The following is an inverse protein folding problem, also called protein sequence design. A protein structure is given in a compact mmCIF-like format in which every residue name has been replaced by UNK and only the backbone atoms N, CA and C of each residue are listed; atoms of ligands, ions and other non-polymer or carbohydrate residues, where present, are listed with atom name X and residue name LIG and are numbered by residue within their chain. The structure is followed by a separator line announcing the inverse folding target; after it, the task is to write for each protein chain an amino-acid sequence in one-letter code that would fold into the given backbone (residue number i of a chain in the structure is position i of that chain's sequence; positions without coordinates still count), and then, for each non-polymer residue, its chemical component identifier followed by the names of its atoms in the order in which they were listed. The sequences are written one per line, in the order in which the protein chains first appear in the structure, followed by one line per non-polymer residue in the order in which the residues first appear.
data_IF_771016430371
#
_entry.id   IF_771016430371
#
_cell.length_a   1.000
_cell.length_b   1.000
_cell.length_c   1.000
_cell.angle_alpha   90.00
_cell.angle_beta   90.00
_cell.angle_gamma   90.00
#
_symmetry.space_group_name_H-M   'P 1'
#
loop_
_entity.id
_entity.type
_entity.pdbx_description
1 polymer ?
#
# COMPACT_ATOMS: atom_id res chain seq x y z
N UNK A 1 2.47 -5.46 -5.41
CA UNK A 1 4.35 -5.55 -4.81
C UNK A 1 4.18 -6.49 -3.37
N UNK A 2 5.08 -7.39 -3.61
CA UNK A 2 4.62 -8.39 -2.09
C UNK A 2 5.77 -8.24 -1.22
N UNK A 3 5.34 -8.35 0.12
CA UNK A 3 6.15 -7.89 1.35
C UNK A 3 7.65 -8.12 1.54
N UNK A 4 8.41 -9.25 0.75
CA UNK A 4 9.61 -9.39 0.47
C UNK A 4 9.91 -8.65 -0.12
N UNK A 5 9.71 -7.92 -1.22
CA UNK A 5 9.92 -6.99 -2.16
C UNK A 5 10.13 -5.76 -1.65
N UNK A 6 9.09 -5.26 -1.10
CA UNK A 6 8.99 -4.08 0.40
C UNK A 6 10.09 -4.02 1.05
N UNK A 7 10.53 -4.95 1.93
CA UNK A 7 11.19 -4.98 2.92
C UNK A 7 12.49 -4.98 2.22
N UNK A 8 12.54 -5.45 0.96
CA UNK A 8 14.09 -5.13 -0.05
C UNK A 8 14.37 -3.84 -0.20
N UNK A 9 13.25 -3.59 -1.07
CA UNK A 9 13.29 -1.85 -1.70
C UNK A 9 13.59 -1.30 -0.40
N UNK A 10 13.37 -0.64 0.88
CA UNK A 10 13.27 0.10 2.23
C UNK A 10 15.03 -0.22 2.28
N UNK A 11 15.00 -1.23 2.98
CA UNK A 11 16.50 -1.75 3.17
C UNK A 11 17.39 -0.99 2.12
N UNK A 12 17.43 -1.04 0.70
CA UNK A 12 18.11 -0.79 -0.06
C UNK A 12 17.89 0.80 -0.18
N UNK A 13 16.65 1.53 -0.16
CA UNK A 13 16.71 2.83 0.30
C UNK A 13 17.50 3.34 1.27
N UNK A 14 17.57 3.13 2.47
CA UNK A 14 19.01 3.17 3.65
C UNK A 14 19.95 2.60 3.26
N UNK A 15 20.26 1.93 2.49
CA UNK A 15 21.50 1.47 1.96
C UNK A 15 22.17 0.70 2.86
N UNK A 16 21.28 -0.47 3.44
CA UNK A 16 21.56 -1.34 4.59
C UNK A 16 21.82 -2.29 4.01
N UNK A 17 22.55 -3.23 4.27
CA UNK A 17 23.07 -4.66 3.90
C UNK A 17 22.00 -6.13 4.67
N UNK A 18 21.90 -6.91 4.00
CA UNK A 18 21.29 -8.16 4.57
C UNK A 18 21.52 -8.28 5.75
N UNK A 19 22.72 -8.19 6.09
CA UNK A 19 23.55 -9.11 7.25
C UNK A 19 23.32 -7.42 8.69
N UNK A 20 23.49 -6.06 8.11
CA UNK A 20 23.11 -4.99 8.75
C UNK A 20 21.40 -5.33 9.23
N UNK A 21 20.81 -5.60 8.42
CA UNK A 21 19.17 -5.30 9.40
C UNK A 21 18.79 -6.48 10.12
N UNK A 22 19.62 -7.99 9.46
CA UNK A 22 19.41 -8.78 10.73
C UNK A 22 20.21 -8.78 11.87
N UNK A 23 20.99 -7.48 12.25
CA UNK A 23 21.80 -7.30 13.20
C UNK A 23 20.97 -6.31 13.52
N UNK A 24 20.09 -5.48 13.19
CA UNK A 24 19.17 -4.45 13.73
C UNK A 24 17.88 -5.14 14.53
N UNK A 25 17.61 -6.30 13.57
CA UNK A 25 16.02 -6.83 14.11
C UNK A 25 16.60 -7.88 15.37
N UNK A 26 17.35 -8.32 15.54
CA UNK A 26 18.29 -9.27 16.33
C UNK A 26 17.99 -10.75 16.01
N UNK A 27 18.29 -10.92 14.91
CA UNK A 27 18.63 -12.14 14.12
C UNK A 27 20.29 -12.39 13.64
N UNK A 28 20.70 -13.96 14.18
CA UNK A 28 21.60 -14.36 14.02
C UNK A 28 22.17 -14.64 12.78
N UNK A 29 21.38 -14.96 11.76
CA UNK A 29 21.73 -14.82 10.36
C UNK A 29 20.76 -13.92 9.08
N UNK A 30 21.77 -13.44 8.40
CA UNK A 30 21.42 -12.82 7.69
C UNK A 30 20.22 -13.94 6.32
N UNK A 31 21.02 -14.94 6.35
CA UNK A 31 19.62 -15.59 5.24
C UNK A 31 18.43 -15.62 5.73
N UNK A 32 18.13 -15.06 6.87
CA UNK A 32 16.71 -15.28 7.08
C UNK A 32 16.19 -13.93 6.34
N UNK A 33 16.82 -12.71 6.32
CA UNK A 33 16.46 -11.45 5.70
C UNK A 33 16.44 -11.66 4.37
N UNK A 34 17.61 -12.84 3.64
CA UNK A 34 17.27 -12.83 2.53
C UNK A 34 16.08 -13.80 1.63
N UNK A 35 15.91 -14.86 2.79
CA UNK A 35 14.59 -15.38 2.87
C UNK A 35 13.02 -15.07 2.73
N UNK A 36 13.02 -13.65 3.68
CA UNK A 36 12.02 -12.89 3.63
C UNK A 36 11.68 -12.05 2.63
N UNK A 37 12.78 -11.28 2.21
CA UNK A 37 13.21 -10.72 0.66
C UNK A 37 12.58 -11.29 -0.79
N UNK A 38 13.14 -12.65 -0.63
CA UNK A 38 12.71 -13.78 -1.90
C UNK A 38 11.31 -14.26 -1.79
N UNK A 39 10.70 -14.02 -0.96
CA UNK A 39 8.86 -14.89 -0.24
C UNK A 39 9.11 -16.17 0.06
N UNK A 40 10.24 -16.62 0.13
CA UNK A 40 10.61 -18.17 0.30
C UNK A 40 10.38 -18.28 2.80
N UNK A 41 9.81 -17.31 3.34
CA UNK A 41 9.79 -17.12 4.54
C UNK A 41 8.99 -16.43 4.68
N UNK A 42 7.46 -16.19 5.72
CA UNK A 42 7.25 -15.01 6.13
C UNK A 42 7.51 -14.66 7.52
N UNK A 43 7.95 -13.25 7.78
CA UNK A 43 8.09 -12.90 9.21
C UNK A 43 7.06 -13.15 10.01
N UNK A 44 6.61 -13.68 11.58
CA UNK A 44 5.88 -13.70 12.46
C UNK A 44 5.72 -11.90 13.09
N UNK A 45 4.67 -11.82 13.52
CA UNK A 45 4.17 -10.77 14.05
C UNK A 45 4.93 -9.43 14.67
N UNK A 46 5.82 -10.11 15.57
CA UNK A 46 6.79 -9.85 16.43
C UNK A 46 7.88 -9.42 15.50
N UNK A 47 8.75 -10.15 14.48
CA UNK A 47 9.68 -10.06 13.64
C UNK A 47 9.29 -8.68 12.68
N UNK A 48 8.18 -8.83 11.94
CA UNK A 48 7.63 -7.71 11.34
C UNK A 48 7.19 -6.16 11.99
N UNK A 49 7.02 -6.34 13.13
CA UNK A 49 6.81 -5.25 14.03
C UNK A 49 8.77 -4.51 14.30
N UNK A 50 9.32 -5.74 14.66
CA UNK A 50 10.78 -5.33 14.30
C UNK A 50 11.31 -4.41 13.02
N UNK A 51 10.52 -5.36 12.43
CA UNK A 51 11.42 -4.60 10.45
C UNK A 51 10.28 -3.59 10.25
N UNK A 52 9.43 -3.05 10.70
CA UNK A 52 8.64 -1.73 10.40
C UNK A 52 9.52 -0.98 10.90
N UNK A 53 9.75 -1.01 12.14
CA UNK A 53 10.67 -0.36 12.91
C UNK A 53 11.80 0.38 12.23
N UNK A 54 12.64 -0.97 11.95
CA UNK A 54 14.19 -0.98 11.66
C UNK A 54 13.98 -0.36 10.42
N UNK A 55 12.89 0.09 9.47
CA UNK A 55 12.68 0.05 7.70
C UNK A 55 12.06 1.66 7.89
N UNK A 56 11.78 2.17 9.03
CA UNK A 56 11.04 3.25 9.67
C UNK A 56 10.14 3.66 8.71
N UNK A 57 8.76 2.13 8.86
CA UNK A 57 7.52 1.93 7.79
C UNK A 57 6.63 1.47 9.33
N UNK A 58 5.15 1.69 8.88
CA UNK A 58 4.25 0.67 9.35
C UNK A 58 4.51 -0.76 9.38
N UNK A 59 3.70 -1.75 10.14
CA UNK A 59 3.45 -3.34 9.74
C UNK A 59 2.51 -3.44 8.59
N UNK A 60 1.92 -1.95 8.48
CA UNK A 60 0.41 -2.12 7.60
C UNK A 60 1.14 -2.23 6.06
N UNK A 61 1.95 -1.05 6.39
CA UNK A 61 2.75 -0.53 4.82
C UNK A 61 3.66 -2.25 4.24
N UNK A 62 4.25 -2.91 5.23
CA UNK A 62 4.75 -4.26 4.83
C UNK A 62 4.49 -5.23 4.32
N UNK A 63 2.78 -5.54 5.26
CA UNK A 63 2.21 -6.91 4.89
C UNK A 63 1.22 -6.19 4.16
N UNK A 64 0.31 -5.40 3.76
CA UNK A 64 -0.77 -4.86 3.36
C UNK A 64 -0.82 -5.15 1.59
N UNK A 65 -1.30 -6.11 0.73
CA UNK A 65 -1.35 -6.62 -0.18
C UNK A 65 -2.11 -5.97 -1.18
N UNK A 66 -2.62 -4.49 -0.85
CA UNK A 66 -3.03 -3.45 -1.08
C UNK A 66 -1.86 -3.46 -2.81
N UNK A 67 -2.69 -3.49 -3.87
CA UNK A 67 -2.28 -3.47 -5.19
C UNK A 67 -2.73 -1.93 -4.87
N UNK A 68 -2.88 -1.18 -4.15
CA UNK A 68 -3.14 0.15 -4.27
C UNK A 68 -2.22 1.52 -3.50
N UNK A 69 -1.57 1.66 -3.58
CA UNK A 69 -1.04 3.36 -3.11
C UNK A 69 -0.28 3.73 -4.66
N UNK A 70 0.48 2.82 -5.36
CA UNK A 70 1.20 3.09 -6.61
C UNK A 70 0.65 3.06 -7.88
N UNK A 71 -0.53 2.39 -8.20
CA UNK A 71 -1.46 1.62 -8.91
C UNK A 71 -2.62 2.31 -9.26
N UNK A 72 -3.27 3.30 -7.84
CA UNK A 72 -4.29 3.79 -8.30
C UNK A 72 -4.02 4.87 -8.87
N UNK A 73 -3.13 5.41 -8.62
CA UNK A 73 -2.44 6.97 -9.32
C UNK A 73 -2.08 6.84 -10.64
N UNK A 74 -1.53 5.16 -11.25
CA UNK A 74 -1.44 4.61 -12.41
C UNK A 74 -2.28 4.21 -13.34
N UNK A 75 -3.59 4.04 -12.80
CA UNK A 75 -4.69 3.45 -13.36
C UNK A 75 -5.47 4.68 -13.65
N UNK A 76 -5.66 5.84 -12.76
CA UNK A 76 -6.44 6.60 -13.03
C UNK A 76 -6.06 7.64 -14.14
N UNK A 77 -6.52 7.21 -16.06
CA UNK A 77 -5.72 7.87 -16.85
C UNK A 77 -6.56 9.54 -16.74
N UNK A 78 -7.55 10.06 -16.06
CA UNK A 78 -8.42 11.16 -16.42
C UNK A 78 -7.68 11.77 -14.91
N UNK A 79 -7.08 12.83 -15.63
CA UNK A 79 -5.96 13.96 -14.68
C UNK A 79 -6.86 14.91 -14.21
N UNK A 80 -7.92 15.10 -14.96
CA UNK A 80 -8.97 16.17 -14.31
C UNK A 80 -10.20 15.35 -13.33
N UNK A 81 -10.59 14.23 -13.37
CA UNK A 81 -11.14 13.51 -12.47
C UNK A 81 -10.49 13.16 -11.07
N UNK A 82 -9.17 13.39 -11.50
CA UNK A 82 -8.35 13.24 -10.37
C UNK A 82 -8.24 14.63 -9.65
N UNK A 83 -7.90 15.64 -9.89
CA UNK A 83 -7.78 16.90 -9.58
C UNK A 83 -9.05 17.37 -8.72
N UNK A 84 -10.52 17.37 -9.62
CA UNK A 84 -11.56 17.14 -8.61
C UNK A 84 -11.60 16.45 -7.52
N UNK A 85 -11.46 14.83 -7.37
CA UNK A 85 -11.01 14.35 -6.01
C UNK A 85 -10.13 15.08 -4.97
N UNK A 86 -9.26 14.95 -5.22
CA UNK A 86 -8.31 15.98 -4.33
C UNK A 86 -9.01 17.41 -4.08
N UNK A 87 -9.65 18.25 -5.19
CA UNK A 87 -10.88 19.47 -4.69
C UNK A 87 -11.64 18.55 -3.57
N UNK A 88 -12.49 18.29 -3.50
CA UNK A 88 -13.72 17.16 -2.91
C UNK A 88 -12.99 17.18 -2.15
N UNK A 89 -11.86 16.37 -0.98
CA UNK A 89 -11.29 16.30 -0.21
C UNK A 89 -11.31 17.51 0.62
N UNK A 90 -11.13 18.47 0.66
CA UNK A 90 -10.95 19.68 1.27
C UNK A 90 -11.98 20.52 1.88
N UNK A 91 -13.56 20.24 1.08
CA UNK A 91 -15.04 20.57 1.03
C UNK A 91 -15.05 19.84 2.73
N UNK A 92 -16.65 20.33 3.39
CA UNK A 92 -16.91 20.48 4.49
C UNK A 92 -17.52 18.68 4.30
N UNK A 93 -17.48 18.10 5.58
CA UNK A 93 -18.12 16.81 5.52
C UNK A 93 -19.50 16.39 4.73
N UNK A 94 -20.40 17.34 5.11
CA UNK A 94 -21.72 17.76 4.35
C UNK A 94 -21.24 17.62 2.52
N UNK A 95 -21.19 18.43 2.09
CA UNK A 95 -20.75 18.65 0.70
C UNK A 95 -19.86 17.21 0.22
N UNK A 96 -19.11 17.02 0.49
CA UNK A 96 -18.69 15.75 0.79
C UNK A 96 -19.73 14.50 0.78
N UNK A 97 -20.60 14.33 1.45
CA UNK A 97 -21.40 13.36 1.28
C UNK A 97 -22.07 13.48 0.10
N UNK A 98 -22.67 14.61 -0.01
CA UNK A 98 -23.32 14.90 -1.32
C UNK A 98 -22.83 14.41 -2.85
N UNK A 99 -21.53 15.08 -2.32
CA UNK A 99 -20.28 14.35 -3.85
C UNK A 99 -20.19 13.14 -4.20
N UNK A 100 -20.53 11.80 -3.08
CA UNK A 100 -20.24 10.72 -3.14
C UNK A 100 -21.73 10.42 -3.73
N UNK A 101 -23.09 10.78 -3.28
CA UNK A 101 -24.25 10.51 -3.24
C UNK A 101 -24.69 10.36 -4.35
N UNK A 102 -24.32 11.33 -5.32
CA UNK A 102 -24.13 11.89 -6.87
C UNK A 102 -23.56 10.97 -7.70
N UNK A 103 -22.33 10.46 -7.36
CA UNK A 103 -21.23 9.60 -8.13
C UNK A 103 -22.16 8.12 -7.65
N UNK A 104 -22.58 7.29 -6.74
CA UNK A 104 -23.11 6.76 -6.22
C UNK A 104 -24.17 6.38 -7.72
N UNK A 105 -25.32 7.53 -7.55
CA UNK A 105 -26.28 7.41 -8.11
C UNK A 105 -26.52 7.47 -9.87
N UNK A 106 -25.28 8.11 -10.52
CA UNK A 106 -24.83 7.72 -11.53
C UNK A 106 -23.97 6.57 -11.69
N UNK A 107 -23.30 5.52 -11.05
CA UNK A 107 -23.08 4.60 -10.91
C UNK A 107 -24.07 3.43 -11.16
N UNK A 108 -24.74 3.49 -10.18
CA UNK A 108 -26.28 2.67 -10.16
C UNK A 108 -27.25 2.97 -11.37
N UNK A 109 -26.93 3.90 -11.74
CA UNK A 109 -27.66 4.01 -13.02
C UNK A 109 -26.91 3.47 -14.38
N UNK A 110 -25.99 3.52 -14.21
CA UNK A 110 -25.12 3.52 -15.62
C UNK A 110 -25.36 2.02 -15.48
N UNK A 111 -25.04 0.38 -14.62
CA UNK A 111 -25.30 -0.60 -13.80
C UNK A 111 -26.80 -1.19 -14.32
N UNK A 112 -27.62 -0.51 -14.31
CA UNK A 112 -29.22 -0.61 -14.65
C UNK A 112 -29.44 -0.90 -15.84
N UNK A 113 -28.45 -0.11 -16.70
CA UNK A 113 -29.09 0.53 -17.93
C UNK A 113 -28.51 -0.89 -18.82
N UNK A 114 -27.57 -0.90 -18.53
CA UNK A 114 -26.38 -2.33 -18.71
C UNK A 114 -27.46 -3.93 -18.75
N UNK A 115 -28.10 -3.56 -17.83
CA UNK A 115 -29.01 -5.17 -17.39
C UNK A 115 -30.31 -5.09 -17.88
N UNK A 116 -30.82 -4.19 -18.86
CA UNK A 116 -31.66 -3.99 -19.31
C UNK A 116 -31.71 -4.19 -21.38
N UNK A 117 -30.36 -4.39 -21.45
CA UNK A 117 -29.94 -4.67 -23.13
C UNK A 117 -29.98 -6.36 -23.00
#
# INVERSE_FOLDING_TARGET
MSLGTRIKELRTQKRLKQSELAEIVGLNSYVQIGRYEIGKAKPAADMLSKLAKALDTTTDYLVNDDVNDASVAAQLTDRELLRQFKEVELFSPEDKHLVKTFIDAFITKRHIQEYVK
#
